data_IF_072001020371
#
_entry.id   IF_072001020371
#
_cell.length_a   1.000
_cell.length_b   1.000
_cell.length_c   1.000
_cell.angle_alpha   90.00
_cell.angle_beta   90.00
_cell.angle_gamma   90.00
#
_symmetry.space_group_name_H-M   'P 1'
#
loop_
_entity.id
_entity.type
_entity.pdbx_description
1 polymer ?
#
# COMPACT_ATOMS: atom_id res chain seq x y z
N UNK A 1 9.16 -9.74 -33.25
CA UNK A 1 8.79 -10.88 -32.59
C UNK A 1 8.38 -10.21 -31.14
N UNK A 2 7.27 -10.20 -30.63
CA UNK A 2 6.74 -9.30 -29.24
C UNK A 2 7.56 -11.01 -28.36
N UNK A 3 8.75 -10.92 -27.87
CA UNK A 3 8.75 -11.47 -26.45
C UNK A 3 8.04 -11.13 -25.52
N UNK A 4 7.14 -11.92 -24.88
CA UNK A 4 6.38 -11.75 -23.92
C UNK A 4 7.65 -12.19 -22.84
N UNK A 5 8.11 -11.72 -21.67
CA UNK A 5 9.07 -12.11 -20.80
C UNK A 5 7.94 -13.13 -19.54
N UNK A 6 7.61 -13.97 -19.81
CA UNK A 6 6.82 -14.83 -18.77
C UNK A 6 7.48 -14.74 -17.40
N UNK A 7 8.08 -14.13 -17.01
CA UNK A 7 9.12 -14.81 -15.90
C UNK A 7 8.90 -14.61 -14.43
N UNK A 8 7.72 -13.50 -14.33
CA UNK A 8 7.19 -13.26 -13.11
C UNK A 8 5.23 -12.77 -12.84
N UNK A 9 4.68 -13.68 -13.75
CA UNK A 9 3.19 -13.23 -13.87
C UNK A 9 2.94 -13.34 -12.21
N UNK A 10 3.10 -14.27 -11.95
CA UNK A 10 3.08 -14.77 -10.09
C UNK A 10 2.78 -13.64 -8.76
N UNK A 11 4.21 -13.25 -8.87
CA UNK A 11 4.45 -12.30 -8.14
C UNK A 11 3.43 -10.99 -7.89
N UNK A 12 3.63 -10.82 -9.78
CA UNK A 12 2.99 -9.44 -10.13
C UNK A 12 1.34 -9.28 -9.46
N UNK A 13 0.93 -10.59 -9.98
CA UNK A 13 -0.53 -11.00 -9.62
C UNK A 13 -0.67 -10.70 -7.99
N UNK A 14 0.18 -11.46 -7.02
CA UNK A 14 0.25 -11.39 -6.16
C UNK A 14 -0.15 -9.89 -5.32
N UNK A 15 1.08 -9.18 -5.73
CA UNK A 15 0.50 -7.90 -5.31
C UNK A 15 -0.07 -6.73 -5.83
N UNK A 16 -0.88 -7.54 -7.08
CA UNK A 16 -1.70 -6.18 -8.10
C UNK A 16 -2.87 -7.03 -6.93
N UNK A 17 -3.53 -8.08 -6.73
CA UNK A 17 -4.58 -8.50 -5.89
C UNK A 17 -4.61 -7.57 -4.49
N UNK A 18 -3.58 -8.20 -3.62
CA UNK A 18 -3.17 -7.61 -2.78
C UNK A 18 -3.65 -5.99 -2.60
N UNK A 19 -3.22 -4.92 -3.58
CA UNK A 19 -2.97 -3.42 -3.88
C UNK A 19 -5.07 -3.49 -4.05
N UNK A 20 -5.52 -4.04 -5.14
CA UNK A 20 -6.67 -3.89 -5.43
C UNK A 20 -7.87 -4.27 -4.33
N UNK A 21 -7.23 -5.07 -3.38
CA UNK A 21 -7.85 -5.96 -1.28
C UNK A 21 -7.72 -4.54 -0.84
N UNK A 22 -6.49 -4.04 -0.56
CA UNK A 22 -6.36 -2.95 -0.03
C UNK A 22 -7.00 -1.69 -0.32
N UNK A 23 -7.85 -1.66 -1.58
CA UNK A 23 -8.07 0.09 -1.98
C UNK A 23 -9.78 -0.83 -1.64
N UNK A 24 -10.40 -1.83 -2.41
CA UNK A 24 -11.68 -2.04 -1.96
C UNK A 24 -12.26 -1.69 -0.64
N UNK A 25 -11.47 -2.24 0.49
CA UNK A 25 -11.33 -2.11 2.16
C UNK A 25 -11.25 -1.14 2.42
N UNK A 26 -9.64 0.08 1.94
CA UNK A 26 -10.08 1.05 2.31
C UNK A 26 -11.37 2.06 1.88
N UNK A 27 -11.95 1.64 0.65
CA UNK A 27 -13.13 2.69 0.21
C UNK A 27 -14.44 2.03 1.03
N UNK A 28 -14.60 0.86 1.18
CA UNK A 28 -15.91 0.16 1.68
C UNK A 28 -15.70 0.08 3.31
N UNK A 29 -14.82 0.81 4.01
CA UNK A 29 -14.20 1.01 5.37
C UNK A 29 -14.93 2.81 5.73
N UNK A 30 -16.07 2.68 5.16
CA UNK A 30 -16.52 4.28 5.19
C UNK A 30 -15.59 5.19 5.85
N UNK A 31 -14.32 5.36 6.42
CA UNK A 31 -13.30 6.49 6.87
C UNK A 31 -13.37 5.69 8.40
N UNK A 32 -13.95 4.44 8.16
CA UNK A 32 -13.46 4.27 9.81
C UNK A 32 -12.65 3.06 9.60
N UNK A 33 -11.77 2.22 9.94
CA UNK A 33 -11.05 1.48 9.16
C UNK A 33 -11.21 0.66 11.18
N UNK A 34 -11.81 -0.38 11.25
CA UNK A 34 -11.85 -1.55 12.39
C UNK A 34 -10.34 -2.08 12.45
N UNK A 35 -9.84 -1.98 13.75
CA UNK A 35 -8.37 -2.52 14.20
C UNK A 35 -8.43 -4.15 13.61
N UNK A 36 -9.26 -4.83 13.62
CA UNK A 36 -9.36 -6.17 13.45
C UNK A 36 -9.15 -6.19 12.07
N UNK A 37 -9.66 -5.28 10.93
CA UNK A 37 -9.22 -5.49 9.77
C UNK A 37 -8.03 -4.98 9.34
N UNK A 38 -7.47 -3.72 9.95
CA UNK A 38 -5.99 -3.09 10.39
C UNK A 38 -4.95 -4.80 10.25
N UNK A 39 -5.36 -5.23 11.13
CA UNK A 39 -4.58 -6.81 11.18
C UNK A 39 -4.40 -7.36 9.99
N UNK A 40 -5.79 -8.06 10.13
CA UNK A 40 -5.80 -8.71 8.34
C UNK A 40 -5.15 -8.22 7.47
N UNK A 41 -4.95 -6.73 7.03
CA UNK A 41 -4.21 -6.77 5.63
C UNK A 41 -2.80 -6.12 6.03
N UNK A 42 -2.42 -5.98 7.64
CA UNK A 42 -0.96 -6.12 7.84
C UNK A 42 -0.42 -7.73 7.56
N UNK A 43 -1.48 -8.93 8.16
CA UNK A 43 -0.33 -9.63 7.32
C UNK A 43 -0.70 -10.27 6.23
N UNK A 44 -1.58 -10.34 5.85
CA UNK A 44 -1.75 -9.81 4.40
C UNK A 44 -0.47 -9.57 3.21
N UNK A 45 -0.36 -7.91 3.80
CA UNK A 45 0.89 -7.71 3.12
C UNK A 45 2.14 -8.23 3.60
N UNK A 46 2.53 -8.97 5.15
CA UNK A 46 3.62 -9.99 4.99
C UNK A 46 3.79 -11.54 4.09
N UNK A 47 2.50 -11.73 4.36
CA UNK A 47 1.99 -12.96 2.89
C UNK A 47 2.60 -12.96 1.69
N UNK A 48 1.65 -11.16 1.23
CA UNK A 48 2.53 -10.91 -0.30
C UNK A 48 3.89 -11.08 -0.27
N UNK A 49 4.94 -10.07 0.57
CA UNK A 49 5.96 -9.74 0.52
C UNK A 49 6.64 -11.61 0.58
N UNK A 50 6.24 -12.20 1.21
CA UNK A 50 6.90 -13.46 1.69
C UNK A 50 7.00 -14.28 -0.16
N UNK A 51 5.26 -14.63 -0.32
CA UNK A 51 5.39 -15.39 -1.54
C UNK A 51 6.15 -14.49 -3.02
N UNK A 52 6.47 -13.31 -2.95
CA UNK A 52 7.61 -12.47 -3.91
C UNK A 52 8.80 -13.58 -4.06
N UNK A 53 8.89 -13.76 -5.35
CA UNK A 53 10.50 -14.70 -5.87
C UNK A 53 11.22 -13.50 -5.99
N UNK A 54 12.71 -13.24 -5.47
CA UNK A 54 13.57 -12.32 -5.31
C UNK A 54 14.46 -12.99 -6.36
N UNK A 55 14.14 -12.96 -8.40
CA UNK A 55 15.13 -13.17 -8.68
C UNK A 55 15.66 -11.76 -9.59
N UNK A 56 16.74 -11.72 -9.05
CA UNK A 56 17.77 -10.06 -9.49
C UNK A 56 17.06 -9.36 -10.58
N UNK A 57 16.17 -9.32 -11.60
CA UNK A 57 15.81 -8.52 -12.19
C UNK A 57 14.52 -7.85 -11.95
N UNK A 58 13.37 -8.74 -11.09
CA UNK A 58 12.48 -8.19 -11.02
C UNK A 58 12.08 -7.65 -9.57
N UNK A 59 12.68 -8.05 -8.64
CA UNK A 59 12.74 -7.34 -7.53
C UNK A 59 12.88 -5.53 -7.00
N UNK A 60 13.75 -5.29 -8.41
CA UNK A 60 14.36 -4.23 -8.48
C UNK A 60 12.81 -3.05 -8.80
N UNK A 61 12.35 -3.34 -9.78
CA UNK A 61 10.85 -2.85 -10.30
C UNK A 61 9.81 -3.28 -9.19
N UNK A 62 10.09 -4.22 -8.44
CA UNK A 62 8.84 -4.39 -7.25
C UNK A 62 8.76 -3.18 -6.53
N UNK A 63 10.27 -2.99 -5.92
CA UNK A 63 10.52 -2.13 -5.23
C UNK A 63 10.30 -0.93 -5.34
N UNK A 64 10.52 -0.31 -6.75
CA UNK A 64 10.84 0.95 -7.00
C UNK A 64 8.68 1.16 -7.26
N UNK A 65 8.27 0.29 -7.84
CA UNK A 65 6.59 0.83 -7.83
C UNK A 65 5.94 0.91 -6.39
N UNK A 66 6.35 -0.22 -5.58
CA UNK A 66 5.64 -0.25 -3.77
C UNK A 66 6.24 0.78 -3.45
N UNK A 67 7.60 1.24 -3.37
CA UNK A 67 7.99 2.76 -2.72
C UNK A 67 7.53 3.57 -2.89
N UNK A 68 7.21 3.86 -4.45
CA UNK A 68 6.41 4.86 -4.94
C UNK A 68 5.21 5.18 -4.15
N UNK A 69 4.79 4.11 -4.30
CA UNK A 69 3.01 4.19 -4.01
C UNK A 69 3.13 4.38 -2.48
N UNK A 70 3.43 3.72 -1.78
CA UNK A 70 3.92 4.70 0.24
C UNK A 70 4.88 5.45 0.16
N UNK A 71 5.73 6.03 -0.88
CA UNK A 71 5.82 7.61 -0.93
C UNK A 71 4.28 8.71 -0.94
N UNK A 72 4.04 8.41 -2.06
CA UNK A 72 2.55 9.19 -2.55
C UNK A 72 1.61 9.03 -1.51
N UNK A 73 1.35 7.95 -1.14
CA UNK A 73 0.08 7.46 -0.14
C UNK A 73 0.50 8.53 1.33
N UNK A 74 1.45 8.26 1.82
CA UNK A 74 2.06 8.66 3.20
C UNK A 74 2.48 10.26 2.74
N UNK A 75 3.00 10.85 1.71
CA UNK A 75 2.53 12.32 2.08
C UNK A 75 1.29 13.20 1.26
N UNK A 76 0.13 12.28 0.94
CA UNK A 76 -0.73 12.36 0.52
C UNK A 76 -1.85 12.83 2.08
N UNK A 77 -1.30 11.94 2.79
CA UNK A 77 -2.46 11.69 4.33
C UNK A 77 -1.65 13.48 5.02
N UNK A 78 -0.34 12.90 4.87
CA UNK A 78 0.21 14.21 5.75
C UNK A 78 0.20 15.94 5.15
N UNK A 79 -0.25 15.84 4.10
CA UNK A 79 -0.59 16.63 2.91
C UNK A 79 -2.12 17.74 3.21
N UNK A 80 -2.92 16.50 3.24
CA UNK A 80 -4.70 16.51 3.58
C UNK A 80 -4.60 16.86 5.58
N UNK A 81 -3.99 16.18 5.91
CA UNK A 81 -3.76 16.58 7.77
C UNK A 81 -3.75 18.29 7.59
N UNK A 82 -2.09 18.71 7.49
CA UNK A 82 -1.84 19.88 7.15
C UNK A 82 -2.68 21.09 6.98
N UNK A 83 -3.63 20.60 5.25
CA UNK A 83 -4.73 21.64 5.15
C UNK A 83 -5.75 21.60 6.12
N UNK A 84 -6.45 20.26 6.81
CA UNK A 84 -7.32 20.09 7.44
C UNK A 84 -7.04 20.85 9.00
N UNK A 85 -6.11 20.67 9.68
CA UNK A 85 -5.40 21.56 10.67
C UNK A 85 -5.36 23.04 10.43
N UNK A 86 -4.91 23.27 8.75
CA UNK A 86 -4.99 24.71 8.62
C UNK A 86 -5.97 25.83 8.26
N UNK A 87 -7.15 24.94 8.37
CA UNK A 87 -8.56 25.09 8.32
C UNK A 87 -9.10 25.34 9.53
N UNK A 88 -8.55 25.16 10.60
CA UNK A 88 -9.20 25.15 11.98
C UNK A 88 -10.20 23.97 12.51
N UNK A 89 -10.30 23.15 11.64
CA UNK A 89 -11.21 21.99 11.69
C UNK A 89 -10.39 20.80 13.15
N UNK A 90 -11.17 20.30 13.75
CA UNK A 90 -9.97 19.39 14.76
C UNK A 90 -9.84 17.76 14.36
N UNK A 91 -10.66 17.71 13.13
CA UNK A 91 -10.53 16.29 12.71
C UNK A 91 -10.71 16.00 11.28
N UNK A 92 -9.86 14.71 10.38
CA UNK A 92 -10.35 14.41 9.16
C UNK A 92 -11.68 13.95 8.85
N UNK A 93 -12.65 13.59 10.25
CA UNK A 93 -13.70 13.35 10.15
C UNK A 93 -14.96 14.87 10.21
N UNK A 94 -14.37 16.25 10.41
CA UNK A 94 -14.92 17.08 10.01
C UNK A 94 -14.86 18.05 8.44
N UNK A 95 -14.34 17.18 7.77
CA UNK A 95 -14.91 17.84 5.87
C UNK A 95 -15.76 16.74 5.61
N UNK A 96 -16.77 18.06 6.14
CA UNK A 96 -18.12 17.49 5.36
C UNK A 96 -18.14 18.05 4.40
N UNK A 97 -18.18 18.10 3.36
CA UNK A 97 -18.47 18.55 2.02
C UNK A 97 -19.79 17.42 1.44
N UNK A 98 -20.97 18.54 1.77
CA UNK A 98 -21.94 17.33 1.11
C UNK A 98 -22.38 16.05 1.58
N UNK A 99 -22.01 15.88 3.06
CA UNK A 99 -22.71 14.96 3.78
C UNK A 99 -21.87 13.78 3.78
N UNK A 100 -20.42 13.97 3.22
CA UNK A 100 -19.96 12.73 2.29
C UNK A 100 -17.88 13.29 3.16
N UNK A 101 -17.90 12.35 4.15
CA UNK A 101 -16.41 12.72 5.01
C UNK A 101 -15.44 12.16 3.79
N UNK A 102 -15.12 12.80 2.79
CA UNK A 102 -14.64 12.65 1.82
C UNK A 102 -13.24 12.43 2.04
N UNK A 103 -12.45 13.56 3.22
CA UNK A 103 -11.24 13.38 4.05
C UNK A 103 -11.19 11.74 4.39
N UNK A 104 -12.20 11.08 5.19
CA UNK A 104 -12.15 9.91 5.60
C UNK A 104 -11.73 8.92 4.59
N UNK A 105 -12.46 8.88 3.81
CA UNK A 105 -12.43 7.84 2.33
C UNK A 105 -11.03 8.14 1.73
N UNK A 106 -10.08 9.05 1.09
CA UNK A 106 -8.93 9.38 0.57
C UNK A 106 -8.27 8.63 2.00
N UNK A 107 -8.19 9.30 3.09
CA UNK A 107 -7.32 9.00 4.48
C UNK A 107 -7.14 7.24 4.47
N UNK A 108 -8.55 6.69 5.00
CA UNK A 108 -8.64 5.41 5.02
C UNK A 108 -8.19 4.19 3.47
N UNK A 109 -8.04 4.74 2.57
CA UNK A 109 -7.80 4.14 1.64
C UNK A 109 -5.93 4.26 1.34
N UNK A 110 -5.49 5.58 1.60
CA UNK A 110 -3.96 5.59 1.77
C UNK A 110 -3.79 4.95 2.71
N UNK A 111 -4.36 5.16 3.71
CA UNK A 111 -3.80 3.85 5.17
C UNK A 111 -4.01 2.00 4.79
N UNK A 112 -4.80 2.40 4.15
CA UNK A 112 -4.76 0.81 4.17
C UNK A 112 -3.90 0.15 2.72
N UNK A 113 -3.82 0.72 1.97
CA UNK A 113 -2.34 0.87 0.96
C UNK A 113 -1.28 0.51 1.86
N UNK A 114 -0.67 1.65 2.76
CA UNK A 114 0.10 1.64 3.64
C UNK A 114 0.17 0.09 4.55
N UNK A 115 -0.80 0.26 5.05
CA UNK A 115 -0.78 -1.24 5.79
C UNK A 115 -0.46 -2.52 5.58
N UNK A 116 -0.75 -2.82 3.93
CA UNK A 116 -0.29 -3.67 3.28
C UNK A 116 0.60 -3.57 2.54
N UNK A 117 1.62 -2.61 1.96
CA UNK A 117 2.84 -2.39 1.25
C UNK A 117 3.98 -2.06 2.24
N UNK A 118 3.87 -1.78 3.26
CA UNK A 118 5.27 -1.55 4.64
C UNK A 118 5.97 -2.72 4.48
N UNK A 119 4.81 -3.41 5.13
CA UNK A 119 5.11 -4.84 5.41
C UNK A 119 5.50 -5.64 4.34
N UNK A 120 5.07 -5.62 3.31
CA UNK A 120 5.02 -6.39 2.28
C UNK A 120 6.83 -5.95 1.06
N UNK A 121 6.87 -4.56 1.18
CA UNK A 121 8.08 -4.02 0.84
C UNK A 121 9.58 -4.39 1.52
N UNK A 122 8.80 -4.17 3.15
CA UNK A 122 10.74 -4.51 4.23
C UNK A 122 10.77 -6.26 3.88
N UNK A 123 10.08 -6.85 3.43
CA UNK A 123 10.27 -8.47 3.56
C UNK A 123 11.03 -8.69 2.13
N UNK A 124 10.64 -7.60 0.95
CA UNK A 124 11.34 -8.30 -0.16
C UNK A 124 12.36 -7.52 -0.58
N UNK A 125 12.85 -6.45 0.41
CA UNK A 125 13.85 -5.23 0.75
C UNK A 125 15.18 -6.40 1.16
N UNK A 126 14.25 -7.10 2.23
CA UNK A 126 15.64 -8.04 3.27
C UNK A 126 16.07 -9.14 2.43
N UNK A 127 14.95 -9.85 1.82
CA UNK A 127 14.91 -10.78 0.80
C UNK A 127 16.68 -10.88 -0.52
N UNK A 128 15.55 -9.16 -1.12
CA UNK A 128 17.08 -8.94 -2.13
C UNK A 128 18.60 -8.55 -1.36
N UNK A 129 18.63 -7.99 -0.64
CA UNK A 129 19.70 -7.67 0.62
C UNK A 129 20.78 -9.40 -0.08
N UNK A 130 19.88 -10.35 0.88
CA UNK A 130 20.54 -11.73 0.93
C UNK A 130 20.73 -11.94 -0.30
N UNK A 131 20.27 -12.44 -1.62
CA UNK A 131 20.38 -12.35 -2.62
C UNK A 131 21.60 -11.75 -3.34
N UNK A 132 21.63 -10.51 -3.46
CA UNK A 132 22.90 -9.67 -3.50
C UNK A 132 24.15 -10.14 -2.38
N UNK A 133 24.36 -10.76 -1.48
CA UNK A 133 25.29 -10.96 -0.90
C UNK A 133 25.41 -12.31 -0.63
N UNK A 134 25.20 -13.19 -1.36
CA UNK A 134 25.24 -14.57 -1.81
C UNK A 134 26.02 -14.85 -3.31
N UNK A 135 26.02 -13.37 -3.97
CA UNK A 135 26.48 -13.61 -5.37
C UNK A 135 28.11 -13.43 -4.73
#
# INVERSE_FOLDING_TARGET
MVIRARENLVSAWAFLIGVILALGVGILSFGKLNPFIFGIILVLGLIVGFFINVEDRDAHSFLLASVSIVIVSFAGISSLQNLITFAGLRGITDVELVGLEIGAYITGTLVALLMLLIPATIVVAVKSLFSIAKR
#
